data_IF_019597695325
#
_entry.id   IF_019597695325
#
_cell.length_a   1.000
_cell.length_b   1.000
_cell.length_c   1.000
_cell.angle_alpha   90.00
_cell.angle_beta   90.00
_cell.angle_gamma   90.00
#
_symmetry.space_group_name_H-M   'P 1'
#
loop_
_entity.id
_entity.type
_entity.pdbx_description
1 polymer ?
#
# COMPACT_ATOMS: atom_id res chain seq x y z
N UNK A 1 18.53 -74.09 23.18
CA UNK A 1 16.63 -73.51 22.68
C UNK A 1 17.16 -72.27 23.17
N UNK A 2 16.96 -71.25 21.81
CA UNK A 2 17.14 -69.63 22.40
C UNK A 2 16.09 -69.35 21.95
N UNK A 3 15.15 -68.54 22.71
CA UNK A 3 14.02 -67.76 22.57
C UNK A 3 14.85 -66.61 22.09
N UNK A 4 14.68 -65.70 20.90
CA UNK A 4 14.44 -65.01 20.61
C UNK A 4 13.24 -64.15 20.49
N UNK A 5 13.33 -62.90 21.47
CA UNK A 5 11.87 -61.77 21.75
C UNK A 5 11.99 -61.02 20.95
N UNK A 6 11.35 -61.26 19.98
CA UNK A 6 11.11 -59.79 19.13
C UNK A 6 10.61 -58.87 19.53
N UNK A 7 10.87 -57.60 20.26
CA UNK A 7 10.47 -56.37 20.13
C UNK A 7 9.89 -55.61 19.23
N UNK A 8 8.72 -55.69 18.90
CA UNK A 8 7.44 -54.94 17.91
C UNK A 8 7.51 -53.56 18.32
N UNK A 9 8.37 -52.48 17.44
CA UNK A 9 7.89 -51.08 18.15
C UNK A 9 7.54 -50.65 17.16
N UNK A 10 5.68 -50.20 17.94
CA UNK A 10 4.61 -49.68 17.50
C UNK A 10 4.95 -47.78 17.33
N UNK A 11 5.21 -47.72 16.00
CA UNK A 11 5.31 -46.40 15.98
C UNK A 11 3.78 -45.77 15.76
N UNK A 12 3.49 -45.18 16.85
CA UNK A 12 2.35 -44.33 16.99
C UNK A 12 2.57 -43.22 16.12
N UNK A 13 2.39 -43.06 15.11
CA UNK A 13 2.90 -41.38 14.22
C UNK A 13 1.40 -40.62 15.03
N UNK A 14 1.75 -39.90 15.83
CA UNK A 14 1.15 -38.64 16.43
C UNK A 14 0.87 -37.64 15.30
N UNK A 15 0.00 -37.84 14.91
CA UNK A 15 -0.75 -36.57 13.54
C UNK A 15 -0.87 -35.26 14.49
N UNK A 16 -0.24 -34.47 14.92
CA UNK A 16 0.03 -33.27 15.45
C UNK A 16 -1.00 -32.45 14.49
N UNK A 17 -2.86 -32.54 15.53
CA UNK A 17 -3.84 -31.72 15.22
C UNK A 17 -3.14 -30.15 14.96
N UNK A 18 -2.79 -29.51 14.07
CA UNK A 18 -2.23 -28.09 13.97
C UNK A 18 -3.60 -27.35 14.67
N UNK A 19 -3.07 -26.92 16.05
CA UNK A 19 -4.37 -26.01 16.55
C UNK A 19 -4.19 -24.60 15.92
N UNK A 20 -5.54 -24.17 15.01
CA UNK A 20 -5.95 -23.57 14.53
C UNK A 20 -5.70 -22.69 15.17
N UNK A 21 -5.05 -21.38 14.91
CA UNK A 21 -4.34 -19.80 15.27
C UNK A 21 -6.13 -19.27 15.23
N UNK A 22 -5.96 -18.55 16.01
CA UNK A 22 -7.06 -17.30 16.22
C UNK A 22 -7.26 -16.61 15.10
N UNK A 23 -6.05 -15.95 14.50
CA UNK A 23 -5.74 -15.73 13.43
C UNK A 23 -6.18 -16.11 12.36
N UNK A 24 -6.64 -17.67 12.23
CA UNK A 24 -6.54 -18.36 11.04
C UNK A 24 -8.52 -18.26 10.82
N UNK A 25 -8.91 -18.60 12.14
CA UNK A 25 -10.28 -18.48 11.99
C UNK A 25 -10.46 -17.17 12.02
N UNK A 26 -10.24 -16.33 12.22
CA UNK A 26 -10.81 -14.35 12.29
C UNK A 26 -10.76 -14.61 10.38
N UNK A 27 -9.58 -14.86 9.55
CA UNK A 27 -9.35 -14.54 8.60
C UNK A 27 -10.11 -15.89 7.59
N UNK A 28 -10.32 -16.85 7.86
CA UNK A 28 -11.07 -17.39 7.03
C UNK A 28 -12.60 -16.81 6.91
N UNK A 29 -13.17 -16.95 8.24
CA UNK A 29 -14.40 -16.08 8.64
C UNK A 29 -14.78 -15.41 8.04
N UNK A 30 -13.67 -14.03 8.01
CA UNK A 30 -13.97 -12.90 6.71
C UNK A 30 -14.14 -13.38 5.31
N UNK A 31 -13.20 -14.02 4.94
CA UNK A 31 -12.74 -14.63 3.51
C UNK A 31 -14.18 -15.43 3.07
N UNK A 32 -14.44 -16.06 3.92
CA UNK A 32 -16.24 -16.78 3.54
C UNK A 32 -17.33 -15.67 3.23
N UNK A 33 -17.32 -14.88 4.74
CA UNK A 33 -18.38 -13.28 4.61
C UNK A 33 -18.54 -12.16 3.25
N UNK A 34 -17.31 -12.11 3.18
CA UNK A 34 -16.37 -11.35 1.73
C UNK A 34 -16.55 -11.82 0.08
N UNK A 35 -16.40 -13.69 0.34
CA UNK A 35 -16.31 -14.14 -1.01
C UNK A 35 -15.02 -13.81 -1.13
N UNK A 36 -13.95 -13.58 -0.78
CA UNK A 36 -12.46 -13.52 -1.05
C UNK A 36 -11.51 -14.76 -1.77
N UNK A 37 -11.31 -14.19 -3.22
CA UNK A 37 -10.65 -15.37 -3.90
C UNK A 37 -9.30 -16.13 -2.97
N UNK A 38 -8.66 -14.83 -2.47
CA UNK A 38 -6.72 -15.15 -2.33
C UNK A 38 -6.70 -13.85 -1.33
N UNK A 39 -5.93 -14.43 -0.43
CA UNK A 39 -5.44 -13.29 0.81
C UNK A 39 -4.20 -13.40 1.07
N UNK A 40 -3.37 -12.80 0.78
CA UNK A 40 -1.84 -12.36 1.60
C UNK A 40 -1.91 -12.11 3.32
N UNK A 41 -1.49 -12.70 3.94
CA UNK A 41 -1.57 -11.45 5.77
C UNK A 41 -0.17 -11.53 5.99
N UNK A 42 0.09 -10.38 7.01
CA UNK A 42 1.70 -10.18 7.72
C UNK A 42 1.23 -9.65 8.99
N UNK A 43 1.46 -10.03 9.61
CA UNK A 43 0.96 -9.33 11.28
C UNK A 43 2.29 -9.38 11.87
N UNK A 44 3.38 -8.20 12.00
CA UNK A 44 4.06 -7.84 12.97
C UNK A 44 3.80 -7.33 14.04
N UNK A 45 4.30 -7.90 15.33
CA UNK A 45 4.74 -7.54 16.76
C UNK A 45 5.56 -7.60 17.60
N UNK A 46 6.26 -6.11 17.96
CA UNK A 46 7.17 -6.08 18.63
C UNK A 46 8.80 -6.18 17.77
N UNK A 47 8.21 -6.02 16.29
CA UNK A 47 9.67 -5.57 15.43
C UNK A 47 9.74 -7.31 14.84
N UNK A 48 8.95 -8.32 15.34
CA UNK A 48 8.80 -9.52 14.74
C UNK A 48 7.45 -10.21 13.97
N UNK A 49 7.50 -10.75 13.02
CA UNK A 49 6.69 -11.19 12.06
C UNK A 49 6.23 -12.47 12.84
N UNK A 50 4.79 -12.55 13.32
CA UNK A 50 4.33 -13.34 13.80
C UNK A 50 3.29 -13.89 12.86
N UNK A 51 3.28 -13.93 11.56
CA UNK A 51 2.32 -13.97 10.66
C UNK A 51 2.54 -13.25 9.73
N UNK A 52 2.98 -14.75 8.61
CA UNK A 52 3.27 -14.27 6.99
C UNK A 52 3.37 -15.33 6.23
N UNK A 53 2.07 -15.14 5.67
CA UNK A 53 1.32 -16.16 5.69
C UNK A 53 -0.14 -16.03 4.43
N UNK A 54 -0.25 -17.13 3.03
CA UNK A 54 -1.08 -17.13 2.20
C UNK A 54 -2.48 -17.77 2.10
N UNK A 55 -3.54 -17.63 1.75
CA UNK A 55 -4.69 -17.98 2.04
C UNK A 55 -5.79 -18.02 0.93
N UNK A 56 -6.31 -19.01 0.18
CA UNK A 56 -6.85 -18.94 -0.70
C UNK A 56 -6.36 -19.23 -2.36
N UNK A 57 -6.29 -18.72 -3.46
CA UNK A 57 -5.95 -18.86 -4.56
C UNK A 57 -5.31 -17.55 -5.46
N UNK A 58 -4.39 -17.84 -5.15
CA UNK A 58 -3.77 -16.91 -6.17
C UNK A 58 -3.89 -16.47 -7.86
N UNK A 59 -4.43 -17.78 -8.20
CA UNK A 59 -4.40 -17.93 -9.13
C UNK A 59 -5.75 -18.85 -9.64
N UNK A 60 -7.13 -19.04 -9.88
CA UNK A 60 -8.31 -19.94 -10.22
C UNK A 60 -8.02 -20.81 -10.94
N UNK A 61 -7.73 -20.30 -12.27
CA UNK A 61 -7.51 -20.90 -13.48
C UNK A 61 -6.35 -22.27 -13.29
N UNK A 62 -5.70 -21.62 -12.70
CA UNK A 62 -4.28 -23.03 -12.54
C UNK A 62 -4.11 -23.33 -10.99
N UNK A 63 -5.38 -23.33 -10.58
CA UNK A 63 -5.22 -23.78 -9.05
C UNK A 63 -4.35 -23.67 -7.89
N UNK A 64 -3.00 -22.13 -8.33
CA UNK A 64 -2.12 -21.57 -7.17
C UNK A 64 -2.58 -21.11 -6.37
N UNK A 65 -2.10 -21.35 -4.77
CA UNK A 65 -2.42 -20.82 -3.96
C UNK A 65 -2.02 -19.55 -3.63
N UNK A 66 -2.36 -18.75 -2.77
CA UNK A 66 -1.53 -17.45 -2.32
C UNK A 66 -0.58 -18.04 -1.14
N UNK A 67 0.68 -17.32 -1.12
CA UNK A 67 1.65 -17.41 -0.05
C UNK A 67 2.39 -15.92 -0.45
N UNK A 68 3.31 -16.06 1.42
CA UNK A 68 3.68 -14.75 1.37
C UNK A 68 5.19 -14.00 0.77
N UNK A 69 5.53 -14.92 -0.92
CA UNK A 69 5.78 -14.40 -2.01
C UNK A 69 4.91 -14.26 -3.01
N UNK A 70 3.89 -14.29 -2.92
CA UNK A 70 2.80 -13.76 -4.01
C UNK A 70 2.18 -12.61 -4.16
N UNK A 71 2.60 -11.93 -5.36
CA UNK A 71 2.95 -10.39 -5.96
C UNK A 71 1.49 -10.45 -5.78
N UNK A 72 0.92 -9.10 -5.28
CA UNK A 72 -0.46 -8.70 -4.67
C UNK A 72 0.13 -6.98 -5.65
N UNK A 73 -1.01 -6.17 -6.41
CA UNK A 73 -1.12 -4.81 -6.51
C UNK A 73 -0.92 -4.34 -5.48
N UNK A 74 -0.61 -3.32 -4.56
CA UNK A 74 -1.03 -2.52 -3.40
C UNK A 74 -1.85 -1.41 -3.75
N UNK A 75 -2.23 -1.15 -4.67
CA UNK A 75 -3.31 0.04 -4.78
C UNK A 75 -2.67 1.39 -4.22
N UNK A 76 -3.42 1.68 -3.42
CA UNK A 76 -2.94 3.10 -3.11
C UNK A 76 -1.99 3.28 -1.94
N UNK A 77 -1.84 2.08 -1.18
CA UNK A 77 -0.47 1.99 -0.39
C UNK A 77 0.52 2.21 -0.55
N UNK A 78 0.37 2.00 -2.40
CA UNK A 78 1.96 2.96 -2.82
C UNK A 78 2.07 4.29 -2.87
N UNK A 79 1.35 4.92 -2.28
CA UNK A 79 1.61 6.61 -2.37
C UNK A 79 2.33 6.51 -0.73
N UNK A 80 2.58 5.76 0.00
CA UNK A 80 3.93 6.19 0.66
C UNK A 80 4.92 5.84 0.14
N UNK A 81 5.59 5.40 -1.11
CA UNK A 81 7.01 5.62 -1.40
C UNK A 81 6.98 6.42 -2.22
N UNK A 82 6.13 7.47 -2.52
CA UNK A 82 6.75 8.97 -3.34
C UNK A 82 6.64 9.62 -2.37
N UNK A 83 6.26 9.68 -1.37
CA UNK A 83 6.24 11.07 -0.24
C UNK A 83 7.24 10.57 0.51
N UNK A 84 7.75 9.74 0.93
CA UNK A 84 9.39 9.05 1.39
C UNK A 84 10.09 9.22 0.07
N UNK A 85 10.45 8.91 -1.01
CA UNK A 85 10.85 9.39 -1.63
C UNK A 85 11.11 10.81 -2.25
N UNK A 86 10.13 11.38 -1.65
CA UNK A 86 10.06 13.15 -2.17
C UNK A 86 10.76 13.67 -0.85
N UNK A 87 10.59 13.28 0.48
CA UNK A 87 11.55 13.28 1.36
C UNK A 87 13.06 13.09 1.18
N UNK A 88 12.99 11.87 1.03
CA UNK A 88 14.76 11.54 0.76
C UNK A 88 15.74 12.90 -0.59
N UNK A 89 14.54 12.90 -1.35
CA UNK A 89 15.21 14.06 -2.39
C UNK A 89 15.34 15.53 -1.54
N UNK A 90 14.35 15.90 -0.70
CA UNK A 90 14.62 16.70 0.64
C UNK A 90 15.89 16.97 1.41
N UNK A 91 16.05 15.69 2.20
CA UNK A 91 17.43 15.41 2.81
C UNK A 91 18.55 16.00 2.06
N UNK A 92 18.46 14.80 0.64
CA UNK A 92 20.02 15.24 -0.25
C UNK A 92 19.72 16.51 -0.42
N UNK A 93 18.77 17.58 -0.13
CA UNK A 93 18.96 19.40 -0.35
C UNK A 93 18.75 19.63 -2.35
N UNK A 94 17.84 18.17 -2.92
CA UNK A 94 17.45 18.65 -4.22
C UNK A 94 16.28 19.04 -4.42
N UNK A 95 15.39 19.16 -3.16
CA UNK A 95 14.05 20.24 -3.14
C UNK A 95 13.62 19.97 -1.77
N UNK A 96 12.53 21.28 -1.59
CA UNK A 96 12.19 21.65 -0.48
C UNK A 96 10.67 21.56 -0.50
N UNK A 97 10.15 20.42 0.38
CA UNK A 97 8.27 20.26 0.47
C UNK A 97 7.72 21.68 -0.07
N UNK A 98 8.50 22.96 0.56
CA UNK A 98 7.75 24.12 0.61
C UNK A 98 7.96 25.03 -0.69
N UNK A 99 8.39 24.22 -1.94
CA UNK A 99 8.66 24.51 -3.41
C UNK A 99 7.40 24.33 -3.95
N UNK A 100 7.49 25.65 -4.76
CA UNK A 100 5.81 25.57 -5.58
C UNK A 100 6.23 25.13 -6.46
N UNK A 101 5.17 24.85 -6.83
CA UNK A 101 4.86 23.58 -8.49
C UNK A 101 5.61 24.06 -9.27
N UNK A 102 5.12 25.45 -9.86
CA UNK A 102 5.61 26.06 -10.93
C UNK A 102 7.10 25.99 -11.09
N UNK A 103 7.66 26.04 -10.26
CA UNK A 103 9.39 25.13 -10.09
C UNK A 103 9.23 24.05 -11.09
N UNK A 104 8.42 23.36 -10.91
CA UNK A 104 8.85 21.86 -12.15
C UNK A 104 7.67 21.73 -12.91
N UNK A 105 6.41 22.71 -12.95
CA UNK A 105 5.82 22.92 -14.20
C UNK A 105 5.72 24.31 -14.22
N UNK A 106 6.26 24.78 -15.18
CA UNK A 106 6.34 26.45 -15.04
C UNK A 106 5.42 27.00 -16.30
N UNK A 107 4.68 26.04 -17.18
CA UNK A 107 3.83 26.02 -18.18
C UNK A 107 2.40 26.09 -17.20
N UNK A 108 2.08 25.78 -16.00
CA UNK A 108 1.01 25.19 -14.91
C UNK A 108 0.17 27.08 -15.05
N UNK A 109 -0.74 26.67 -15.03
CA UNK A 109 -1.72 28.02 -14.75
C UNK A 109 -1.73 28.97 -13.12
N UNK A 110 -1.57 29.89 -13.43
CA UNK A 110 -1.19 30.89 -12.69
C UNK A 110 -2.45 30.41 -11.44
N UNK A 111 -3.35 29.92 -11.24
CA UNK A 111 -4.35 29.56 -10.00
C UNK A 111 -3.22 28.46 -9.54
N UNK A 112 -2.21 27.67 -10.02
CA UNK A 112 -1.76 26.36 -9.32
C UNK A 112 -0.10 27.30 -8.82
N UNK A 113 -0.05 28.57 -8.48
CA UNK A 113 0.60 29.21 -7.57
C UNK A 113 0.94 28.81 -6.69
N UNK A 114 -0.32 28.85 -5.76
CA UNK A 114 -0.27 28.57 -4.27
C UNK A 114 0.57 27.13 -4.08
N UNK A 115 0.28 26.22 -4.76
CA UNK A 115 0.06 25.12 -4.71
C UNK A 115 1.67 24.55 -4.53
N UNK A 116 2.11 24.21 -3.49
CA UNK A 116 3.79 23.51 -3.26
C UNK A 116 3.32 21.83 -3.05
N UNK A 117 4.67 21.38 -3.28
CA UNK A 117 5.32 20.23 -3.31
C UNK A 117 4.03 19.54 -1.72
N UNK A 118 4.04 20.16 -0.75
CA UNK A 118 3.18 19.29 0.41
C UNK A 118 1.86 19.32 0.31
N UNK A 119 1.23 20.47 -0.42
CA UNK A 119 -0.08 20.09 -0.87
C UNK A 119 -0.37 19.26 -1.61
N UNK A 120 0.34 18.34 -2.42
CA UNK A 120 0.25 17.30 -3.23
C UNK A 120 0.59 16.00 -2.32
N UNK A 121 1.09 16.15 -1.52
CA UNK A 121 1.83 14.94 -0.96
C UNK A 121 0.49 14.50 0.52
N UNK A 122 -0.02 15.91 0.76
CA UNK A 122 -1.27 15.75 1.90
C UNK A 122 -2.87 15.60 1.11
N UNK A 123 -3.06 15.71 -0.39
CA UNK A 123 -4.28 16.25 -0.72
C UNK A 123 -4.87 17.30 -0.46
N UNK A 124 -4.28 18.15 -0.13
CA UNK A 124 -4.89 19.68 0.05
C UNK A 124 -4.68 20.80 -1.09
N UNK A 125 -4.06 20.30 -1.86
CA UNK A 125 -3.88 21.41 -3.66
C UNK A 125 -5.21 22.00 -3.94
N UNK A 126 -5.97 21.22 -3.90
CA UNK A 126 -7.61 21.91 -4.51
C UNK A 126 -7.71 21.14 -5.76
N UNK A 127 -6.59 20.60 -6.97
CA UNK A 127 -6.72 19.91 -7.88
C UNK A 127 -7.80 19.15 -8.20
N UNK A 128 -8.57 18.78 -9.19
CA UNK A 128 -9.38 17.61 -9.68
C UNK A 128 -8.62 16.54 -8.94
N UNK A 129 -9.66 15.28 -8.39
CA UNK A 129 -8.80 14.15 -8.38
C UNK A 129 -8.09 13.20 -9.65
N UNK A 130 -8.52 13.62 -10.60
CA UNK A 130 -8.18 13.05 -12.45
C UNK A 130 -7.52 13.91 -13.09
N UNK A 131 -6.64 13.78 -13.47
CA UNK A 131 -6.67 14.48 -15.15
C UNK A 131 -7.75 14.06 -15.64
N UNK A 132 -8.24 14.77 -16.73
CA UNK A 132 -9.68 14.87 -18.20
C UNK A 132 -8.59 13.36 -18.58
N UNK A 133 -7.22 13.95 -19.30
CA UNK A 133 -6.75 12.93 -19.68
C UNK A 133 -6.45 11.68 -19.30
N UNK A 134 -6.95 11.56 -18.11
CA UNK A 134 -6.74 9.63 -17.45
C UNK A 134 -7.78 8.83 -18.48
N UNK A 135 -7.18 7.93 -18.53
CA UNK A 135 -7.70 6.60 -19.12
C UNK A 135 -6.80 4.76 -18.44
N UNK A 136 -7.85 4.07 -18.00
CA UNK A 136 -7.02 3.05 -17.61
C UNK A 136 -6.11 2.44 -18.37
N UNK A 137 -7.10 2.29 -19.27
CA UNK A 137 -6.68 1.07 -20.83
C UNK A 137 -5.60 1.62 -21.99
N UNK A 138 -4.96 2.91 -21.64
CA UNK A 138 -4.04 2.80 -22.19
C UNK A 138 -2.91 3.50 -21.63
N UNK A 139 -1.76 3.10 -22.29
CA UNK A 139 -0.40 3.58 -21.45
C UNK A 139 0.11 4.92 -21.83
N UNK A 140 0.35 6.23 -21.27
CA UNK A 140 0.28 7.68 -21.67
C UNK A 140 1.38 8.21 -20.98
N UNK A 141 2.14 9.35 -21.74
CA UNK A 141 3.02 10.04 -20.46
C UNK A 141 2.28 10.32 -19.29
N UNK A 142 2.97 10.64 -17.82
CA UNK A 142 2.06 11.55 -17.25
C UNK A 142 2.01 12.78 -17.27
N UNK A 143 2.87 13.66 -17.75
CA UNK A 143 2.95 14.82 -18.57
C UNK A 143 1.43 14.94 -19.10
N UNK A 144 1.02 14.07 -20.32
CA UNK A 144 0.06 14.30 -20.66
C UNK A 144 -1.87 14.00 -19.53
N UNK A 145 -1.36 13.32 -18.96
CA UNK A 145 -2.57 13.69 -17.72
C UNK A 145 -2.42 14.92 -16.95
N UNK A 146 -1.32 15.23 -16.55
CA UNK A 146 -1.23 16.58 -15.66
C UNK A 146 -1.50 17.73 -16.24
N UNK A 147 -0.89 17.85 -17.45
CA UNK A 147 -1.61 18.81 -18.53
C UNK A 147 -3.01 18.90 -18.49
N UNK A 148 -3.93 17.72 -18.95
CA UNK A 148 -4.73 17.68 -19.46
C UNK A 148 -5.96 18.89 -18.40
N UNK A 149 -5.65 18.50 -17.29
CA UNK A 149 -5.69 19.30 -15.73
C UNK A 149 -5.90 20.69 -16.06
N UNK A 150 -4.66 21.67 -16.36
CA UNK A 150 -4.56 22.85 -16.77
C UNK A 150 -5.57 23.80 -16.70
N UNK A 151 -6.86 23.39 -17.91
CA UNK A 151 -7.68 24.54 -18.32
C UNK A 151 -8.93 24.02 -17.36
N UNK A 152 -8.73 23.20 -16.16
CA UNK A 152 -9.76 23.07 -14.83
C UNK A 152 -9.48 23.99 -13.64
N UNK A 153 -10.55 24.64 -12.71
CA UNK A 153 -10.39 25.36 -11.96
C UNK A 153 -10.19 24.68 -10.14
N UNK A 154 -9.15 24.95 -9.72
CA UNK A 154 -9.63 24.23 -8.39
C UNK A 154 -10.78 23.85 -7.85
N UNK A 155 -11.13 22.66 -6.96
CA UNK A 155 -12.57 22.95 -6.35
C UNK A 155 -12.08 23.45 -5.15
N UNK A 156 -11.30 24.22 -4.47
CA UNK A 156 -11.20 24.92 -3.35
C UNK A 156 -9.61 25.72 -3.28
N UNK A 157 -9.53 26.52 -2.07
CA UNK A 157 -7.93 27.30 -2.10
C UNK A 157 -6.96 26.42 -1.29
N UNK A 158 -5.97 26.32 -2.17
CA UNK A 158 -4.73 25.72 -1.77
C UNK A 158 -4.49 25.56 -0.12
N UNK A 159 -4.40 24.74 -0.02
CA UNK A 159 -4.52 24.52 2.00
C UNK A 159 -5.30 24.74 2.76
N UNK A 160 -6.85 24.95 2.38
CA UNK A 160 -8.05 25.15 2.97
C UNK A 160 -9.37 23.37 3.20
N UNK A 161 -9.01 22.69 2.75
CA UNK A 161 -9.37 21.38 3.13
C UNK A 161 -8.85 19.93 2.03
N UNK A 162 -8.87 19.09 2.94
CA UNK A 162 -8.93 18.03 2.62
C UNK A 162 -9.50 17.22 1.29
N UNK A 163 -8.94 16.67 0.18
CA UNK A 163 -9.71 16.41 -0.95
C UNK A 163 -8.24 15.54 -2.02
N UNK A 164 -9.24 14.08 -1.67
CA UNK A 164 -8.20 12.88 -2.61
C UNK A 164 -7.97 13.11 -3.97
N UNK A 165 -6.71 13.36 -4.13
CA UNK A 165 -6.38 13.49 -4.94
C UNK A 165 -5.53 12.33 -6.16
N UNK A 166 -5.76 11.86 -7.17
CA UNK A 166 -4.61 10.69 -7.38
C UNK A 166 -3.45 11.67 -8.49
N UNK A 167 -3.82 12.85 -9.23
CA UNK A 167 -3.65 13.57 -9.95
C UNK A 167 -1.85 13.93 -9.69
N UNK A 168 -2.13 14.60 -8.14
CA UNK A 168 -1.21 15.10 -7.21
C UNK A 168 0.19 14.37 -7.55
N UNK A 169 -0.39 12.87 -7.24
CA UNK A 169 0.76 11.96 -7.15
C UNK A 169 1.35 11.55 -8.69
N UNK A 170 0.83 11.92 -9.74
CA UNK A 170 1.19 12.07 -10.82
C UNK A 170 2.21 13.24 -11.39
N UNK A 171 1.93 14.54 -10.24
CA UNK A 171 3.22 15.80 -10.12
C UNK A 171 3.90 15.32 -9.18
N UNK A 172 3.59 14.61 -8.10
CA UNK A 172 4.89 14.33 -7.69
C UNK A 172 6.02 13.02 -8.19
N UNK A 173 5.54 12.19 -8.91
CA UNK A 173 5.89 11.19 -10.03
C UNK A 173 7.22 11.98 -10.69
N UNK A 174 6.28 12.57 -11.51
CA UNK A 174 7.12 13.84 -12.79
C UNK A 174 8.32 14.64 -11.91
N UNK A 175 8.00 15.52 -10.38
CA UNK A 175 9.22 16.16 -9.57
C UNK A 175 10.27 14.78 -9.46
N UNK A 176 9.77 14.29 -8.82
CA UNK A 176 10.93 12.73 -8.74
C UNK A 176 11.91 12.61 -9.86
N UNK A 177 11.25 12.51 -11.17
CA UNK A 177 11.91 11.80 -12.60
C UNK A 177 12.13 13.53 -12.83
N UNK A 178 12.34 14.40 -12.68
CA UNK A 178 13.16 15.83 -12.68
C UNK A 178 14.11 15.93 -12.51
N UNK A 179 14.20 15.89 -10.71
CA UNK A 179 14.83 16.27 -9.68
C UNK A 179 16.12 15.39 -9.89
N UNK A 180 15.95 14.23 -9.92
CA UNK A 180 16.69 13.02 -9.92
C UNK A 180 16.86 12.54 -11.01
N UNK A 181 17.02 12.94 -12.44
CA UNK A 181 17.13 13.00 -13.74
C UNK A 181 17.12 10.95 -14.08
N UNK A 182 16.32 10.44 -13.50
CA UNK A 182 15.77 9.20 -13.35
C UNK A 182 14.48 8.96 -13.76
N UNK A 183 13.92 8.34 -14.34
CA UNK A 183 12.42 7.71 -13.97
C UNK A 183 11.99 7.73 -12.80
N UNK A 184 11.12 7.70 -12.49
CA UNK A 184 10.33 7.84 -10.97
C UNK A 184 10.79 6.58 -10.15
N UNK A 185 10.37 5.04 -10.83
CA UNK A 185 10.08 4.34 -10.96
C UNK A 185 11.59 3.40 -10.70
N UNK A 186 12.44 3.85 -11.03
CA UNK A 186 14.24 3.62 -10.76
C UNK A 186 14.64 4.00 -9.82
N UNK A 187 14.44 5.19 -9.83
CA UNK A 187 14.53 5.88 -8.10
C UNK A 187 13.98 5.31 -7.37
N UNK A 188 12.41 5.26 -7.11
CA UNK A 188 11.95 4.43 -5.92
C UNK A 188 12.64 3.09 -5.43
N UNK A 189 13.00 2.04 -6.61
CA UNK A 189 13.71 0.91 -6.68
C UNK A 189 14.89 0.75 -6.13
N UNK A 190 15.41 2.25 -6.47
CA UNK A 190 17.45 1.89 -5.63
C UNK A 190 17.23 2.93 -4.84
N UNK A 191 16.29 3.42 -4.49
CA UNK A 191 16.30 4.47 -3.37
C UNK A 191 15.68 4.18 -2.03
N UNK A 192 14.69 3.30 -2.23
CA UNK A 192 14.03 2.56 -0.98
C UNK A 192 13.68 1.03 -1.38
N UNK A 193 13.76 0.41 -2.46
CA UNK A 193 13.09 -1.24 -2.18
C UNK A 193 14.52 -1.69 -2.42
N UNK A 194 15.57 -1.58 -2.80
CA UNK A 194 16.55 -2.27 -2.61
C UNK A 194 16.92 -2.03 -1.41
N UNK A 195 17.29 -0.77 -0.67
CA UNK A 195 17.75 -0.67 0.67
C UNK A 195 16.84 -1.36 1.80
N UNK A 196 15.67 -1.36 1.29
CA UNK A 196 14.80 -2.27 2.26
C UNK A 196 15.12 -3.62 1.95
N UNK A 197 15.13 -4.14 1.06
CA UNK A 197 15.54 -5.42 0.53
C UNK A 197 13.83 -6.35 0.30
N UNK A 198 13.64 -5.17 -1.02
CA UNK A 198 12.12 -5.83 -1.28
C UNK A 198 12.48 -6.27 -2.55
N UNK A 199 13.12 -7.01 -2.84
CA UNK A 199 13.34 -7.66 -4.17
C UNK A 199 12.02 -8.23 -5.21
N UNK A 200 11.01 -8.62 -4.25
CA UNK A 200 9.74 -8.84 -5.15
C UNK A 200 8.74 -7.87 -5.85
N UNK A 201 9.66 -6.13 -4.92
CA UNK A 201 8.48 -5.02 -4.91
C UNK A 201 8.74 -4.69 -6.42
N UNK A 202 8.13 -3.67 -6.88
CA UNK A 202 8.39 -3.34 -8.39
C UNK A 202 6.86 -2.70 -9.16
N UNK A 203 6.95 -2.02 -10.27
CA UNK A 203 5.72 -1.31 -10.88
C UNK A 203 4.87 -2.30 -11.58
N UNK A 204 3.54 -2.17 -11.71
CA UNK A 204 3.11 -2.98 -12.35
C UNK A 204 3.12 -2.69 -13.94
N UNK A 205 3.94 -3.76 -14.57
CA UNK A 205 3.79 -3.55 -16.28
C UNK A 205 2.97 -4.50 -16.75
N UNK A 206 3.07 -4.11 -18.41
CA UNK A 206 2.60 -5.42 -18.98
C UNK A 206 3.09 -6.23 -19.96
N UNK A 207 4.60 -5.85 -19.70
CA UNK A 207 5.57 -6.36 -20.69
C UNK A 207 6.46 -7.27 -19.93
N UNK A 208 7.07 -7.37 -18.92
CA UNK A 208 7.77 -8.01 -17.83
C UNK A 208 6.88 -8.94 -17.47
N UNK A 209 7.62 -10.37 -17.66
CA UNK A 209 7.15 -11.54 -17.03
C UNK A 209 7.41 -11.57 -15.25
N UNK A 210 6.52 -10.92 -14.29
CA UNK A 210 6.50 -11.19 -12.98
C UNK A 210 6.35 -12.14 -12.53
N UNK A 211 7.09 -13.06 -11.90
CA UNK A 211 7.04 -14.37 -11.02
C UNK A 211 6.32 -13.77 -9.54
N UNK A 212 5.04 -15.24 -9.70
CA UNK A 212 4.24 -15.35 -8.68
C UNK A 212 3.22 -14.23 -8.29
N UNK A 213 2.63 -13.59 -9.58
CA UNK A 213 1.71 -12.50 -10.23
C UNK A 213 0.76 -13.11 -9.85
N UNK A 214 -0.39 -12.81 -8.58
CA UNK A 214 -1.59 -13.01 -8.52
C UNK A 214 -2.78 -12.44 -9.62
N UNK A 215 -3.57 -13.43 -10.26
CA UNK A 215 -4.41 -12.54 -11.32
C UNK A 215 -5.64 -11.74 -10.44
N UNK A 216 -6.68 -10.92 -10.50
CA UNK A 216 -7.45 -10.36 -9.96
C UNK A 216 -8.35 -10.94 -10.31
N UNK A 217 -9.55 -10.64 -9.43
CA UNK A 217 -11.30 -11.11 -9.25
C UNK A 217 -12.17 -10.44 -9.00
N UNK A 218 -13.41 -10.39 -9.51
CA UNK A 218 -14.36 -9.70 -8.80
C UNK A 218 -15.76 -10.65 -9.23
N UNK A 219 -16.52 -10.33 -8.38
CA UNK A 219 -17.66 -10.73 -8.39
C UNK A 219 -19.22 -10.09 -9.20
N UNK A 220 -20.01 -11.20 -10.21
CA UNK A 220 -21.26 -10.49 -10.55
C UNK A 220 -22.17 -11.31 -10.23
N UNK A 221 -22.72 -10.91 -9.29
CA UNK A 221 -23.69 -11.61 -8.78
C UNK A 221 -23.37 -12.49 -7.94
N UNK A 222 -23.36 -14.21 -8.08
CA UNK A 222 -22.74 -14.99 -7.41
C UNK A 222 -21.30 -15.47 -8.36
N UNK A 223 -21.38 -14.86 -9.87
CA UNK A 223 -20.61 -16.00 -10.47
C UNK A 223 -18.76 -14.88 -10.07
N UNK A 224 -17.59 -15.73 -9.78
CA UNK A 224 -16.84 -15.35 -9.90
C UNK A 224 -15.93 -14.86 -11.26
N UNK A 225 -15.79 -13.86 -11.64
CA UNK A 225 -14.99 -13.57 -13.04
C UNK A 225 -13.93 -12.60 -13.11
N UNK A 226 -12.81 -13.36 -14.12
CA UNK A 226 -11.64 -12.11 -14.18
C UNK A 226 -11.70 -10.71 -14.01
N UNK A 227 -10.78 -10.38 -13.62
CA UNK A 227 -11.12 -8.83 -13.34
C UNK A 227 -9.74 -8.14 -14.13
N UNK A 228 -8.72 -8.75 -14.26
CA UNK A 228 -7.76 -8.08 -14.91
C UNK A 228 -8.02 -7.44 -16.41
N UNK A 229 -8.35 -6.60 -15.83
CA UNK A 229 -8.02 -5.60 -17.07
C UNK A 229 -7.01 -5.09 -17.29
N UNK A 230 -6.30 -4.79 -18.13
CA UNK A 230 -4.91 -4.24 -18.70
C UNK A 230 -5.23 -2.42 -17.92
N UNK A 231 -4.41 -2.29 -16.54
CA UNK A 231 -3.83 -1.08 -16.45
C UNK A 231 -3.39 -0.38 -16.79
N UNK A 232 -3.20 0.64 -17.28
CA UNK A 232 -1.78 1.87 -17.56
C UNK A 232 -1.30 1.84 -16.05
N UNK A 233 0.23 1.47 -16.05
CA UNK A 233 0.95 2.16 -15.08
C UNK A 233 0.84 3.54 -14.41
N UNK A 234 0.35 3.35 -13.24
CA UNK A 234 0.24 4.37 -12.40
C UNK A 234 0.71 4.95 -11.31
N UNK A 235 1.58 6.55 -11.23
CA UNK A 235 1.87 6.83 -9.97
C UNK A 235 1.15 6.56 -8.58
N UNK A 236 0.11 6.86 -8.75
CA UNK A 236 -1.29 6.94 -7.75
C UNK A 236 -1.56 5.61 -6.74
N UNK A 237 -1.04 4.78 -7.72
CA UNK A 237 -1.16 2.83 -6.84
C UNK A 237 -0.63 1.52 -7.68
N UNK A 238 -0.14 2.00 -8.55
CA UNK A 238 0.66 0.90 -9.67
C UNK A 238 1.63 -0.13 -8.73
N UNK A 239 2.63 -0.12 -7.80
CA UNK A 239 3.24 -0.77 -7.42
C UNK A 239 2.59 -2.08 -6.72
N UNK A 240 3.46 -2.85 -6.88
CA UNK A 240 3.33 -4.49 -6.56
C UNK A 240 3.94 -5.32 -5.95
N UNK A 241 3.86 -6.06 -4.57
CA UNK A 241 4.73 -6.17 -3.24
C UNK A 241 4.25 -7.52 -2.89
N UNK A 242 4.84 -7.96 -2.02
CA UNK A 242 4.65 -9.58 -1.36
C UNK A 242 4.22 -9.37 0.23
N UNK A 243 3.68 -9.61 1.02
CA UNK A 243 3.49 -9.93 2.20
C UNK A 243 5.22 -9.96 2.90
N UNK A 244 5.98 -10.77 2.25
CA UNK A 244 7.49 -10.70 2.40
C UNK A 244 8.02 -9.43 2.69
N UNK A 245 8.24 -9.09 1.37
CA UNK A 245 8.92 -7.60 1.32
C UNK A 245 8.15 -6.38 2.04
N UNK A 246 6.56 -6.25 2.16
CA UNK A 246 5.52 -5.19 3.05
C UNK A 246 6.45 -5.86 4.73
N UNK A 247 6.85 -7.05 5.20
CA UNK A 247 7.49 -6.88 6.56
C UNK A 247 8.70 -5.78 6.47
N UNK A 248 9.53 -6.09 5.10
CA UNK A 248 11.30 -5.31 5.16
C UNK A 248 10.86 -4.32 5.26
N UNK A 249 9.82 -3.50 4.72
CA UNK A 249 9.50 -2.19 4.21
C UNK A 249 8.77 -2.23 6.05
N UNK A 250 8.33 -2.99 6.68
CA UNK A 250 7.51 -2.46 8.27
C UNK A 250 8.57 -1.96 8.93
N UNK A 251 9.86 -2.77 8.72
CA UNK A 251 11.44 -2.89 9.49
C UNK A 251 12.12 -1.57 9.13
N UNK A 252 12.01 -0.83 7.99
CA UNK A 252 12.88 0.19 7.62
C UNK A 252 11.57 1.44 8.58
N UNK A 253 10.29 1.05 8.24
CA UNK A 253 9.43 2.20 8.85
C UNK A 253 9.67 1.95 10.77
N UNK A 254 10.04 0.78 11.23
CA UNK A 254 10.07 0.68 13.16
C UNK A 254 11.84 1.40 13.23
N UNK A 255 12.50 0.51 12.71
CA UNK A 255 13.90 1.14 12.93
C UNK A 255 14.13 2.65 12.69
N UNK A 256 13.84 3.12 11.68
CA UNK A 256 13.92 4.89 11.09
C UNK A 256 15.18 4.84 11.12
N UNK A 257 15.92 4.34 10.82
CA UNK A 257 17.74 4.58 10.11
C UNK A 257 18.40 4.12 9.05
N UNK A 258 17.42 3.87 8.48
CA UNK A 258 18.22 3.97 6.85
C UNK A 258 16.51 4.45 5.70
N UNK A 259 17.48 4.73 4.99
CA UNK A 259 16.72 5.68 3.64
C UNK A 259 16.57 7.31 4.19
N UNK A 260 15.62 7.40 5.32
CA UNK A 260 15.45 8.86 6.18
C UNK A 260 16.21 9.04 7.50
N UNK A 261 15.82 9.78 7.78
CA UNK A 261 16.42 10.56 9.41
C UNK A 261 14.84 10.33 10.06
N UNK A 262 15.30 10.34 11.60
CA UNK A 262 14.04 10.13 12.08
C UNK A 262 12.91 11.44 11.64
N UNK A 263 13.39 12.13 11.41
CA UNK A 263 12.63 13.82 11.86
C UNK A 263 11.73 13.65 10.43
N UNK A 264 12.10 12.79 9.25
CA UNK A 264 11.47 13.02 8.38
C UNK A 264 10.60 11.64 8.11
N UNK A 265 10.89 10.84 9.04
CA UNK A 265 9.94 9.65 9.22
C UNK A 265 8.49 9.95 9.84
N UNK A 266 8.94 11.05 11.08
CA UNK A 266 8.16 11.10 12.10
C UNK A 266 7.00 12.62 11.34
N UNK A 267 7.65 12.72 10.33
CA UNK A 267 7.17 14.05 9.35
C UNK A 267 5.85 13.83 8.19
N UNK A 268 5.94 12.16 7.90
CA UNK A 268 5.04 11.40 7.69
C UNK A 268 3.30 10.86 8.15
N UNK A 269 3.85 11.19 9.28
CA UNK A 269 2.61 10.50 10.34
C UNK A 269 2.73 11.70 10.91
N UNK A 270 3.15 13.11 11.01
CA UNK A 270 2.48 14.27 11.52
C UNK A 270 1.21 14.21 10.59
N UNK A 271 -0.51 14.62 11.48
CA UNK A 271 -1.68 15.10 11.09
C UNK A 271 -0.95 16.73 10.62
N UNK A 272 -1.38 16.61 9.11
CA UNK A 272 -1.16 17.84 8.10
C UNK A 272 -2.49 18.71 8.12
N UNK A 273 -3.88 17.38 7.74
CA UNK A 273 -5.00 18.28 8.03
C UNK A 273 -6.09 17.32 8.12
N UNK A 274 -6.88 17.70 8.58
CA UNK A 274 -8.59 16.74 8.94
C UNK A 274 -9.08 16.51 8.21
N UNK A 275 -9.35 15.44 7.58
CA UNK A 275 -9.98 14.47 6.51
C UNK A 275 -11.33 14.81 6.71
N UNK A 276 -12.15 15.19 7.37
CA UNK A 276 -13.68 15.63 7.30
C UNK A 276 -13.77 16.95 8.49
N UNK A 277 -14.64 18.27 8.28
CA UNK A 277 -15.15 18.95 8.88
C UNK A 277 -16.35 18.61 10.31
N UNK A 278 -16.33 17.33 9.93
CA UNK A 278 -17.46 16.86 10.86
C UNK A 278 -16.55 16.48 12.63
N UNK A 279 -17.24 17.00 13.71
CA UNK A 279 -16.53 17.14 14.92
C UNK A 279 -15.71 15.88 15.94
N UNK A 280 -16.62 14.87 15.20
CA UNK A 280 -16.70 12.95 15.70
C UNK A 280 -15.41 12.70 14.78
N UNK A 281 -15.26 12.95 13.56
CA UNK A 281 -14.22 12.54 12.87
C UNK A 281 -13.17 13.46 13.43
N UNK A 282 -12.38 12.51 13.71
CA UNK A 282 -10.90 13.40 14.29
C UNK A 282 -9.85 12.67 13.55
N UNK A 283 -10.07 11.96 12.30
CA UNK A 283 -8.93 11.45 11.43
C UNK A 283 -8.26 13.01 10.83
N UNK A 284 -7.01 12.49 10.31
CA UNK A 284 -6.00 13.54 9.63
C UNK A 284 -5.48 12.86 9.01
N UNK A 285 -4.86 13.42 7.49
CA UNK A 285 -3.83 13.08 6.96
C UNK A 285 -2.82 13.53 6.82
N UNK A 286 -1.54 12.90 6.71
CA UNK A 286 -0.56 13.10 6.91
C UNK A 286 0.30 13.45 5.54
N UNK A 287 1.45 12.84 5.23
CA UNK A 287 2.34 12.53 3.85
C UNK A 287 1.84 11.18 3.34
N UNK A 288 1.03 11.26 2.65
CA UNK A 288 0.98 9.44 2.15
C UNK A 288 0.04 8.37 3.32
N UNK A 289 -0.28 9.00 3.77
CA UNK A 289 -0.71 8.15 5.22
C UNK A 289 -2.19 8.66 5.92
N UNK A 290 -3.06 8.15 6.38
CA UNK A 290 -4.07 8.83 7.26
C UNK A 290 -3.61 7.98 8.52
N UNK A 291 -3.99 9.39 9.77
CA UNK A 291 -3.99 9.36 11.17
C UNK A 291 -5.06 9.35 11.44
N UNK A 292 -5.17 8.06 12.71
CA UNK A 292 -6.79 7.68 13.31
C UNK A 292 -6.48 7.54 14.77
N UNK A 293 -7.56 7.84 15.38
CA UNK A 293 -7.74 7.15 16.52
C UNK A 293 -8.32 6.14 16.54
N UNK A 294 -7.78 4.65 17.29
CA UNK A 294 -8.90 3.29 17.12
C UNK A 294 -8.33 2.93 18.69
N UNK A 295 -10.43 3.40 19.10
CA UNK A 295 -10.12 3.00 20.45
C UNK A 295 -9.27 3.15 21.22
N UNK A 296 -8.77 4.57 21.42
CA UNK A 296 -7.56 4.97 22.32
C UNK A 296 -6.15 4.47 21.70
N UNK A 297 -6.27 4.38 20.54
CA UNK A 297 -4.44 3.89 19.92
C UNK A 297 -4.57 4.57 18.40
N UNK A 298 -3.62 5.15 18.52
CA UNK A 298 -3.19 6.01 17.27
C UNK A 298 -2.92 4.89 16.71
N UNK A 299 -3.15 4.97 15.19
CA UNK A 299 -2.97 4.52 13.88
C UNK A 299 -2.71 4.68 12.52
N UNK A 300 -1.82 4.61 11.95
CA UNK A 300 -1.27 4.93 11.09
C UNK A 300 -1.55 4.02 10.13
N UNK A 301 -2.57 4.21 8.78
CA UNK A 301 -2.44 3.76 8.02
C UNK A 301 -3.12 3.69 6.35
N UNK A 302 -2.71 3.12 5.59
CA UNK A 302 -3.44 3.70 4.23
C UNK A 302 -3.99 2.09 3.66
N UNK A 303 -5.33 1.73 3.07
CA UNK A 303 -5.69 1.24 1.96
C UNK A 303 -5.83 1.56 0.80
N UNK A 304 -5.58 0.05 -0.09
CA UNK A 304 -5.54 0.60 -1.14
C UNK A 304 -6.44 -0.38 -2.04
N UNK A 305 -6.39 0.14 -3.42
CA UNK A 305 -7.80 -0.44 -4.54
C UNK A 305 -7.33 -0.24 -5.94
N UNK A 306 -7.20 -1.01 -6.58
CA UNK A 306 -7.64 -1.25 -7.68
C UNK A 306 -8.02 -2.12 -8.53
N UNK A 307 -8.64 -2.64 -9.28
CA UNK A 307 -9.63 -3.02 -9.75
C UNK A 307 -9.22 -4.98 -9.71
N UNK A 308 -10.31 -6.16 -9.42
CA UNK A 308 -9.63 -7.17 -8.51
C UNK A 308 -8.55 -7.49 -7.68
N UNK A 309 -8.15 -6.21 -6.74
CA UNK A 309 -7.25 -5.88 -6.10
C UNK A 309 -7.56 -4.98 -5.05
N UNK A 310 -7.33 -5.40 -3.02
CA UNK A 310 -7.62 -4.85 -2.03
C UNK A 310 -6.55 -5.06 -1.40
N UNK A 311 -6.27 -3.80 -0.38
CA UNK A 311 -5.34 -3.70 0.29
C UNK A 311 -5.73 -2.84 1.67
N UNK A 312 -4.50 -3.08 2.37
CA UNK A 312 -4.73 -2.57 3.59
C UNK A 312 -3.66 -2.77 4.46
N UNK A 313 -2.52 -1.37 4.92
CA UNK A 313 -1.58 -1.47 5.61
C UNK A 313 -2.04 -0.75 7.31
N UNK A 314 -1.76 -0.92 8.34
CA UNK A 314 -2.68 -0.87 9.53
C UNK A 314 -1.38 -0.78 10.47
N UNK A 315 -0.89 0.12 11.22
CA UNK A 315 0.27 0.26 12.21
C UNK A 315 -0.21 1.18 13.25
N UNK A 316 -0.10 0.23 14.15
CA UNK A 316 -0.47 0.70 15.87
C UNK A 316 1.10 0.96 16.80
N UNK A 317 1.39 2.29 15.59
CA UNK A 317 3.04 2.91 16.83
C UNK A 317 3.85 2.22 17.84
N UNK A 318 2.54 2.44 18.63
CA UNK A 318 3.28 2.46 20.47
C UNK A 318 2.92 1.25 20.56
N UNK A 319 2.05 0.58 20.03
CA UNK A 319 1.74 -0.86 20.35
C UNK A 319 2.32 -1.90 19.51
N UNK A 320 3.34 -1.58 18.78
CA UNK A 320 4.45 -2.66 17.93
C UNK A 320 3.69 -3.12 17.39
N UNK A 321 2.73 -3.10 16.77
CA UNK A 321 1.60 -3.74 16.15
C UNK A 321 1.68 -3.52 14.52
N UNK A 322 1.92 -3.98 13.69
CA UNK A 322 1.57 -3.75 12.17
C UNK A 322 0.84 -5.04 11.48
N UNK A 323 -0.51 -4.62 10.82
CA UNK A 323 -0.73 -5.71 9.98
C UNK A 323 -1.18 -5.24 8.96
N UNK A 324 -0.69 -5.88 7.72
CA UNK A 324 -0.72 -5.65 6.65
C UNK A 324 -1.74 -6.65 5.52
N UNK A 325 -2.65 -6.78 4.72
CA UNK A 325 -3.31 -7.36 3.87
C UNK A 325 -3.58 -6.93 2.66
N UNK A 326 -3.46 -8.06 1.62
CA UNK A 326 -3.70 -7.80 0.20
C UNK A 326 -4.03 -8.88 -0.43
N UNK A 327 -5.59 -8.42 -1.29
CA UNK A 327 -6.07 -9.80 -1.56
C UNK A 327 -6.58 -9.17 -3.31
N UNK A 328 -6.82 -10.46 -3.84
CA UNK A 328 -7.40 -10.50 -5.32
C UNK A 328 -8.83 -10.45 -5.75
N UNK A 329 -9.26 -10.14 -4.73
CA UNK A 329 -10.55 -9.62 -5.29
C UNK A 329 -11.64 -8.36 -4.87
N UNK A 330 -11.94 -7.22 -5.54
CA UNK A 330 -12.27 -6.13 -6.28
C UNK A 330 -13.24 -5.61 -4.68
N UNK A 331 -14.32 -6.87 -4.05
CA UNK A 331 -15.08 -6.20 -3.13
C UNK A 331 -14.86 -6.57 -2.02
N UNK A 332 -13.39 -7.16 -1.87
CA UNK A 332 -12.89 -7.32 -0.12
C UNK A 332 -12.51 -6.08 0.58
N UNK A 333 -12.82 -6.08 1.79
CA UNK A 333 -12.61 -4.96 2.80
C UNK A 333 -11.77 -5.20 3.97
N UNK A 334 -10.11 -5.34 3.18
CA UNK A 334 -9.31 -5.33 4.10
C UNK A 334 -9.36 -4.82 5.12
N UNK A 335 -9.76 -3.37 5.75
CA UNK A 335 -9.56 -2.59 6.43
C UNK A 335 -10.91 -3.28 7.67
N UNK A 336 -11.99 -3.97 7.42
CA UNK A 336 -12.85 -4.97 8.25
C UNK A 336 -11.93 -6.02 9.09
N UNK A 337 -11.11 -6.92 8.34
CA UNK A 337 -9.75 -8.13 8.48
C UNK A 337 -9.09 -7.64 9.38
N UNK A 338 -8.37 -6.22 9.55
CA UNK A 338 -7.21 -5.92 9.73
C UNK A 338 -7.91 -5.33 11.22
N UNK A 339 -9.01 -4.80 11.19
CA UNK A 339 -9.45 -4.41 12.43
C UNK A 339 -9.58 -5.07 13.39
N UNK A 340 -10.15 -6.49 12.87
CA UNK A 340 -10.73 -7.63 13.88
C UNK A 340 -9.70 -8.53 14.49
N UNK A 341 -8.71 -8.25 13.71
CA UNK A 341 -7.12 -8.89 14.20
C UNK A 341 -6.37 -8.16 14.99
N UNK A 342 -6.67 -6.76 14.86
CA UNK A 342 -5.90 -5.43 16.21
C UNK A 342 -7.24 -5.70 17.18
N UNK A 343 -7.99 -6.02 17.00
CA UNK A 343 -8.72 -5.96 18.89
C UNK A 343 -8.24 -7.33 19.50
N UNK A 344 -7.49 -8.53 18.47
CA UNK A 344 -6.93 -9.57 19.18
C UNK A 344 -5.85 -9.52 19.77
N UNK A 345 -4.45 -8.48 18.47
CA UNK A 345 -3.44 -8.95 19.12
C UNK A 345 -3.21 -7.15 19.77
N UNK A 346 -4.39 -6.56 20.12
CA UNK A 346 -4.26 -4.99 21.05
C UNK A 346 -4.58 -5.89 22.76
N UNK A 347 -5.25 -7.05 22.98
CA UNK A 347 -5.66 -6.93 24.00
C UNK A 347 -4.62 -8.55 24.68
N UNK A 348 -3.54 -8.68 24.35
CA UNK A 348 -2.54 -9.60 24.26
C UNK A 348 -1.28 -8.58 24.61
#
# INVERSE_FOLDING_TARGET
MKNKLLFLFLLISIAGFAQTDSTDIIVQKFMKDQKITGLSLAVIKNGKATVNKGYGLANVEHNVPVNSETVIRLGSVSKQFFTTAILKLQEDGQLSIEDPVHKFFPDAPETWRPIQVKHLMSHTSGLKREGPAYNNNIIQPDLVIIKSAYKLPLDFKTGEKYQYCNLAYYMLAEIITQVSQKPWQDYIREKLFIPAGMNNSGMTDFYPIIPHRASGYMHKGDTLINADAMYAVRPSGGFLSTSSDMIRWNKVLEEKKIILSKKSWELLWTPFIRVSDKPENTAAYGFGWLIEDYKGHKLINHGGSNVGFRSQYDRFEKDGLSIIIMTNTDEAVPARITRALADYYLRK
#
